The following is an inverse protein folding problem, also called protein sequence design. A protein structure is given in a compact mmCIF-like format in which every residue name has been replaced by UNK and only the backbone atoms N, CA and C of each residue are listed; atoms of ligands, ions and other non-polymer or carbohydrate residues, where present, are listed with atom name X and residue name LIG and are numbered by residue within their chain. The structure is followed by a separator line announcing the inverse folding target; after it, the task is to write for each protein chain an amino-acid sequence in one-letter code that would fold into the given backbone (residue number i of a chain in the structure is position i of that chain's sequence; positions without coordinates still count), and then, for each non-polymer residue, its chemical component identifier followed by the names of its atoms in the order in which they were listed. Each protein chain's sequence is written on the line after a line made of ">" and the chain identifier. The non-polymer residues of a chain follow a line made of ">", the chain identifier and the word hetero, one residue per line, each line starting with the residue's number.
data_IF_384266999525
#
_entry.id   IF_384266999525
#
_cell.length_a   1.000
_cell.length_b   1.000
_cell.length_c   1.000
_cell.angle_alpha   90.00
_cell.angle_beta   90.00
_cell.angle_gamma   90.00
#
_symmetry.space_group_name_H-M   'P 1'
#
loop_
_entity.id
_entity.type
_entity.pdbx_description
1 polymer ?
#
# COMPACT_ATOMS: atom_id res chain seq x y z
N UNK A 1 -1.14 -35.99 32.48
CA UNK A 1 -1.74 -35.67 31.03
C UNK A 1 -1.66 -33.94 30.64
N UNK A 2 -0.98 -33.71 30.54
CA UNK A 2 -0.46 -31.98 29.69
C UNK A 2 -1.16 -31.88 28.47
N UNK A 3 -1.91 -30.83 28.57
CA UNK A 3 -3.18 -30.46 27.74
C UNK A 3 -2.29 -29.32 26.79
N UNK A 4 -1.95 -29.72 25.68
CA UNK A 4 -1.36 -29.40 24.55
C UNK A 4 -1.99 -28.13 24.33
N UNK A 5 -1.85 -26.75 24.40
CA UNK A 5 -3.14 -26.20 24.04
C UNK A 5 -2.20 -25.00 22.73
N UNK A 6 -2.78 -26.00 21.19
CA UNK A 6 -1.86 -25.41 20.36
C UNK A 6 -2.60 -24.16 20.11
N UNK A 7 -2.13 -22.78 19.77
CA UNK A 7 -2.69 -21.41 19.47
C UNK A 7 -2.63 -22.08 18.24
N UNK A 8 -3.92 -21.64 17.29
CA UNK A 8 -3.92 -21.30 15.93
C UNK A 8 -3.99 -20.00 15.61
N UNK A 9 -2.75 -20.09 14.96
CA UNK A 9 -2.77 -18.19 14.33
C UNK A 9 -2.94 -18.28 13.43
N UNK A 10 -4.56 -18.48 13.01
CA UNK A 10 -5.08 -18.25 12.18
C UNK A 10 -6.13 -17.16 12.28
N UNK A 11 -5.41 -15.58 11.79
CA UNK A 11 -6.43 -14.48 11.85
C UNK A 11 -8.08 -14.88 11.11
N UNK A 12 -8.91 -14.28 12.09
CA UNK A 12 -10.09 -14.46 12.04
C UNK A 12 -10.43 -13.65 10.74
N UNK A 13 -11.13 -14.97 10.07
CA UNK A 13 -11.73 -14.45 8.66
C UNK A 13 -12.72 -13.07 9.12
N UNK A 14 -12.47 -11.92 8.19
CA UNK A 14 -12.93 -10.73 8.57
C UNK A 14 -14.59 -10.94 8.61
N UNK A 15 -15.67 -10.15 9.67
CA UNK A 15 -16.73 -10.05 9.39
C UNK A 15 -17.45 -9.71 8.32
N UNK A 16 -18.35 -10.33 7.79
CA UNK A 16 -19.33 -9.95 6.46
C UNK A 16 -20.24 -8.87 6.43
N UNK A 17 -20.58 -8.46 7.63
CA UNK A 17 -20.95 -7.21 7.98
C UNK A 17 -20.06 -5.97 8.01
N UNK A 18 -18.97 -6.44 8.12
CA UNK A 18 -17.60 -4.90 8.55
C UNK A 18 -17.70 -5.16 6.87
N UNK A 19 -16.92 -6.27 6.70
CA UNK A 19 -17.02 -5.89 5.04
C UNK A 19 -17.82 -5.07 4.01
N UNK A 20 -18.89 -5.67 4.17
CA UNK A 20 -20.35 -4.51 3.71
C UNK A 20 -20.18 -2.79 3.75
N UNK A 21 -19.92 -3.16 5.39
CA UNK A 21 -20.16 -1.32 5.73
C UNK A 21 -18.20 -0.95 5.21
N UNK A 22 -17.65 -1.50 4.85
CA UNK A 22 -16.41 -0.91 4.40
C UNK A 22 -16.59 -0.23 2.74
N UNK A 23 -17.47 -1.51 2.29
CA UNK A 23 -17.87 -1.35 0.93
C UNK A 23 -18.83 -0.17 0.63
N UNK A 24 -19.24 0.02 1.68
CA UNK A 24 -20.42 0.99 1.74
C UNK A 24 -19.99 2.71 1.64
N UNK A 25 -18.75 2.53 2.36
CA UNK A 25 -18.01 3.43 3.40
C UNK A 25 -16.82 3.95 2.00
N UNK A 26 -16.08 3.07 0.83
CA UNK A 26 -15.96 3.23 -0.17
C UNK A 26 -15.89 3.04 -1.27
N UNK A 27 -17.27 3.07 -1.85
CA UNK A 27 -18.00 2.37 -3.29
C UNK A 27 -17.25 2.62 -3.99
N UNK A 28 -16.21 3.63 -4.20
CA UNK A 28 -15.69 3.87 -5.92
C UNK A 28 -14.27 2.34 -5.33
N UNK A 29 -13.56 2.25 -4.61
CA UNK A 29 -12.54 1.42 -4.23
C UNK A 29 -13.17 -0.01 -4.31
N UNK A 30 -14.62 -0.34 -4.01
CA UNK A 30 -14.89 -1.57 -4.04
C UNK A 30 -15.83 -1.56 -5.44
N UNK A 31 -15.96 -0.70 -6.26
CA UNK A 31 -16.11 -0.97 -7.71
C UNK A 31 -15.77 -1.65 -8.20
N UNK A 32 -15.91 -2.77 -9.70
CA UNK A 32 -15.37 -3.13 -10.52
C UNK A 32 -14.83 -2.36 -11.36
N UNK A 33 -13.20 -2.71 -11.38
CA UNK A 33 -12.41 -1.25 -12.32
C UNK A 33 -11.85 -2.03 -13.83
N UNK A 34 -11.30 -1.17 -14.62
CA UNK A 34 -9.95 -2.07 -15.44
C UNK A 34 -9.66 -1.38 -15.97
N UNK A 35 -8.20 -2.37 -16.31
CA UNK A 35 -7.29 -1.32 -16.00
C UNK A 35 -6.32 -1.57 -17.50
N UNK A 36 -6.36 -0.79 -18.44
CA UNK A 36 -6.37 -0.48 -19.68
C UNK A 36 -5.07 -0.91 -19.86
N UNK A 37 -4.04 -0.30 -19.34
CA UNK A 37 -2.51 -0.59 -19.01
C UNK A 37 -2.10 -2.33 -19.68
N UNK A 38 -2.93 -2.85 -18.51
CA UNK A 38 -2.47 -4.66 -18.14
C UNK A 38 -3.96 -5.28 -18.74
N UNK A 39 -4.66 -4.80 -19.40
CA UNK A 39 -5.72 -5.47 -19.24
C UNK A 39 -5.98 -6.58 -18.49
N UNK A 40 -6.58 -5.81 -16.95
CA UNK A 40 -7.28 -6.64 -16.38
C UNK A 40 -8.54 -5.81 -15.55
N UNK A 41 -9.55 -7.03 -15.58
CA UNK A 41 -10.28 -7.06 -14.49
C UNK A 41 -10.26 -6.84 -12.87
N UNK A 42 -10.14 -5.71 -12.41
CA UNK A 42 -9.51 -5.56 -10.68
C UNK A 42 -10.98 -4.84 -9.66
N UNK A 43 -10.74 -5.87 -8.52
CA UNK A 43 -11.57 -5.69 -7.86
C UNK A 43 -10.96 -5.22 -6.63
N UNK A 44 -10.69 -4.62 -5.89
CA UNK A 44 -10.53 -4.61 -4.16
C UNK A 44 -11.21 -5.61 -3.27
N UNK A 45 -10.52 -6.26 -2.70
CA UNK A 45 -11.23 -7.57 -1.56
C UNK A 45 -10.17 -6.49 0.22
N UNK A 46 -11.03 -6.29 0.91
CA UNK A 46 -9.97 -6.22 2.10
C UNK A 46 -9.65 -7.48 2.66
N UNK A 47 -9.94 -8.80 2.19
CA UNK A 47 -9.45 -10.08 2.44
C UNK A 47 -8.32 -10.13 2.02
N UNK A 48 -7.30 -10.41 2.55
CA UNK A 48 -5.99 -10.75 1.71
C UNK A 48 -6.09 -12.02 1.08
N UNK A 49 -4.96 -11.95 -0.18
CA UNK A 49 -5.20 -13.16 -1.04
C UNK A 49 -3.81 -13.43 -0.38
N UNK A 50 -3.46 -14.99 -1.20
CA UNK A 50 -2.74 -15.78 -1.12
C UNK A 50 -1.17 -15.23 -1.35
N UNK A 51 -0.26 -15.22 -0.69
CA UNK A 51 0.93 -15.20 -1.02
C UNK A 51 1.32 -15.20 -2.26
N UNK A 52 0.97 -16.00 -2.97
CA UNK A 52 1.48 -16.64 -4.40
C UNK A 52 0.98 -15.69 -5.30
N UNK A 53 -0.58 -15.40 -5.00
CA UNK A 53 -1.06 -14.27 -5.94
C UNK A 53 -0.60 -12.99 -5.75
N UNK A 54 0.21 -12.65 -5.10
CA UNK A 54 1.15 -10.88 -5.12
C UNK A 54 1.59 -10.68 -5.76
N UNK A 55 1.85 -10.15 -6.94
CA UNK A 55 2.55 -9.31 -7.97
C UNK A 55 3.52 -8.52 -7.29
N UNK A 56 2.48 -7.96 -7.04
CA UNK A 56 2.88 -5.95 -6.95
C UNK A 56 2.49 -5.51 -5.25
N UNK A 57 3.28 -4.83 -5.09
CA UNK A 57 3.14 -4.31 -3.45
C UNK A 57 3.17 -2.82 -3.50
N UNK A 58 1.98 -1.81 -2.77
CA UNK A 58 2.29 -0.76 -2.35
C UNK A 58 1.66 -0.43 -1.31
N UNK A 59 2.37 0.97 -0.67
CA UNK A 59 2.29 1.34 0.51
C UNK A 59 1.90 2.85 0.27
N UNK A 60 1.04 3.36 1.38
CA UNK A 60 0.36 4.49 1.38
C UNK A 60 1.73 4.71 3.25
N UNK A 61 2.60 5.47 2.53
CA UNK A 61 3.81 5.49 3.89
C UNK A 61 3.21 7.11 4.30
N UNK A 62 3.16 6.69 5.80
CA UNK A 62 3.03 8.37 6.57
C UNK A 62 3.75 8.63 7.08
N UNK A 63 4.52 10.20 6.99
CA UNK A 63 5.93 10.79 7.48
C UNK A 63 5.67 11.98 7.95
N UNK A 64 6.11 12.76 8.87
CA UNK A 64 6.11 14.15 9.45
C UNK A 64 5.91 15.21 7.93
N UNK A 65 5.13 16.09 8.15
CA UNK A 65 5.07 16.87 7.46
C UNK A 65 6.16 18.28 7.99
N UNK A 66 7.06 18.43 6.25
CA UNK A 66 8.32 19.22 6.24
C UNK A 66 8.35 20.53 7.42
N UNK A 67 6.54 21.27 7.37
CA UNK A 67 6.82 22.60 8.12
C UNK A 67 5.48 22.32 8.77
N UNK A 68 5.61 21.36 10.09
CA UNK A 68 4.86 21.39 11.42
C UNK A 68 6.00 21.90 12.10
N UNK A 69 5.72 22.52 13.40
CA UNK A 69 6.85 23.24 13.95
C UNK A 69 6.92 22.18 15.03
N UNK A 70 8.26 21.40 15.87
CA UNK A 70 8.27 20.33 16.92
C UNK A 70 7.75 20.52 18.23
N UNK A 71 7.10 19.08 17.41
CA UNK A 71 5.97 18.73 18.80
C UNK A 71 4.87 17.64 18.01
N UNK A 72 3.96 17.06 18.93
CA UNK A 72 3.29 15.95 18.64
C UNK A 72 2.01 16.86 17.85
N UNK A 73 1.51 17.95 16.92
CA UNK A 73 0.96 18.60 15.81
C UNK A 73 0.15 17.44 14.79
N UNK A 74 -1.30 17.83 14.63
CA UNK A 74 -1.99 16.74 13.87
C UNK A 74 -1.39 16.83 12.28
N UNK A 75 -0.84 16.34 11.86
CA UNK A 75 -0.28 16.27 10.48
C UNK A 75 0.95 15.38 9.77
N UNK A 76 0.95 13.73 9.85
CA UNK A 76 1.94 12.99 9.55
C UNK A 76 0.93 13.13 7.65
N UNK A 77 1.94 13.67 6.95
CA UNK A 77 1.80 13.49 5.40
C UNK A 77 1.46 12.54 5.42
N UNK A 78 1.44 11.90 3.85
CA UNK A 78 1.43 10.65 2.69
C UNK A 78 2.77 11.08 2.00
N UNK A 79 3.62 10.26 1.85
CA UNK A 79 4.47 9.74 0.32
C UNK A 79 4.00 9.79 -0.62
N UNK A 80 4.13 10.40 -1.60
CA UNK A 80 3.85 10.34 -2.92
C UNK A 80 5.20 10.53 -4.12
N UNK A 81 5.50 9.76 -5.01
CA UNK A 81 6.51 9.95 -5.97
C UNK A 81 5.77 10.82 -7.21
N UNK A 82 6.45 11.39 -8.05
CA UNK A 82 6.39 11.45 -8.99
C UNK A 82 7.13 11.59 -10.45
N UNK A 83 6.46 10.85 -11.42
CA UNK A 83 7.41 10.20 -12.59
C UNK A 83 7.87 11.87 -13.44
N UNK A 84 8.44 11.04 -14.39
CA UNK A 84 9.20 12.34 -15.80
C UNK A 84 7.79 12.83 -16.56
N UNK A 85 6.69 12.25 -16.48
CA UNK A 85 5.27 12.72 -17.43
C UNK A 85 4.26 13.47 -16.39
N UNK A 86 5.21 13.67 -14.59
CA UNK A 86 3.93 14.38 -13.75
C UNK A 86 2.85 14.01 -13.54
N UNK A 87 3.51 12.32 -13.46
CA UNK A 87 2.43 11.38 -13.06
C UNK A 87 2.81 11.14 -11.63
N UNK A 88 2.01 11.85 -10.50
CA UNK A 88 2.00 11.40 -9.17
C UNK A 88 1.32 9.78 -8.95
N UNK A 89 2.19 8.87 -7.95
CA UNK A 89 2.60 7.89 -7.61
C UNK A 89 2.62 7.21 -6.05
N UNK A 90 2.19 6.10 -5.52
CA UNK A 90 2.35 5.31 -4.36
C UNK A 90 3.53 4.66 -4.57
N UNK A 91 4.62 5.00 -3.68
CA UNK A 91 6.00 4.17 -3.89
C UNK A 91 5.30 2.56 -3.87
N UNK A 92 5.92 1.66 -4.39
CA UNK A 92 5.55 0.17 -4.25
C UNK A 92 5.83 -0.13 -6.03
N UNK A 93 6.36 -1.30 -6.34
CA UNK A 93 6.31 -2.11 -7.22
C UNK A 93 6.25 -3.49 -7.76
N UNK A 94 7.24 -4.39 -8.28
CA UNK A 94 6.40 -5.58 -9.46
C UNK A 94 7.19 -6.59 -8.21
N UNK A 95 6.96 -7.57 -7.45
CA UNK A 95 7.90 -8.93 -6.59
C UNK A 95 9.47 -9.56 -7.96
N UNK A 96 10.33 -9.62 -7.78
CA UNK A 96 10.90 -9.90 -8.02
C UNK A 96 10.77 -12.01 -8.04
N UNK A 97 11.20 -12.61 -8.68
CA UNK A 97 11.42 -13.69 -8.89
C UNK A 97 11.99 -14.22 -7.06
N UNK A 98 10.83 -15.28 -6.64
CA UNK A 98 11.36 -15.77 -4.96
C UNK A 98 11.79 -14.49 -3.79
N UNK A 99 11.58 -13.30 -4.57
CA UNK A 99 11.53 -12.37 -3.34
C UNK A 99 10.34 -12.49 -2.72
N UNK A 100 10.53 -11.60 -1.28
CA UNK A 100 9.41 -11.96 -0.06
C UNK A 100 8.27 -10.76 -0.46
N UNK A 101 7.37 -10.61 0.19
CA UNK A 101 6.65 -9.37 0.00
C UNK A 101 7.38 -8.24 0.89
N UNK A 102 8.15 -8.36 1.96
CA UNK A 102 8.41 -7.22 2.77
C UNK A 102 9.94 -7.13 2.31
N UNK A 103 10.69 -8.11 1.33
CA UNK A 103 11.94 -7.43 0.52
C UNK A 103 11.55 -6.54 -0.57
N UNK A 104 10.59 -6.85 -1.08
CA UNK A 104 10.22 -6.18 -2.52
C UNK A 104 9.66 -4.93 -1.54
N UNK A 105 8.96 -4.75 -0.74
CA UNK A 105 8.05 -3.56 -0.27
C UNK A 105 9.89 -2.80 0.05
N UNK A 106 10.38 -3.21 1.10
CA UNK A 106 11.62 -2.82 0.92
C UNK A 106 12.91 -1.82 0.10
N UNK A 107 12.62 -2.91 -0.75
CA UNK A 107 13.54 -2.28 -1.98
C UNK A 107 12.80 -1.29 -2.79
N UNK A 108 11.30 -1.69 -2.93
CA UNK A 108 10.72 -0.21 -3.85
C UNK A 108 10.67 0.85 -3.01
N UNK A 109 9.88 1.21 -1.66
CA UNK A 109 10.46 1.65 -1.04
C UNK A 109 11.89 3.39 -1.15
N UNK A 110 13.20 2.00 -0.92
CA UNK A 110 14.37 2.42 -1.25
C UNK A 110 14.68 3.09 -2.59
N UNK A 111 13.68 2.48 -3.67
CA UNK A 111 14.30 2.98 -5.12
C UNK A 111 13.70 4.15 -5.31
N UNK A 112 12.27 3.86 -5.21
CA UNK A 112 11.10 5.13 -5.56
C UNK A 112 11.19 6.53 -4.64
N UNK A 113 11.09 6.17 -3.24
CA UNK A 113 10.94 7.21 -2.44
C UNK A 113 12.16 7.66 -1.30
N UNK A 114 13.54 6.95 -1.48
CA UNK A 114 14.67 7.08 -0.77
C UNK A 114 14.04 6.36 1.00
N UNK A 115 13.07 6.14 1.25
CA UNK A 115 12.21 5.56 2.28
C UNK A 115 12.66 4.59 3.08
N UNK A 116 12.58 4.47 4.25
CA UNK A 116 12.42 2.98 4.77
C UNK A 116 11.29 2.98 5.97
N UNK A 117 10.61 1.87 6.01
CA UNK A 117 10.02 1.11 7.18
C UNK A 117 10.08 1.84 8.70
N UNK A 118 9.66 2.25 9.55
CA UNK A 118 9.85 2.69 11.32
C UNK A 118 9.23 1.55 11.54
N UNK A 119 8.33 0.55 11.38
CA UNK A 119 7.38 -0.13 11.90
C UNK A 119 7.10 -1.31 10.94
N UNK A 120 6.50 -2.51 11.38
CA UNK A 120 5.66 -3.66 10.39
C UNK A 120 4.57 -3.50 9.56
N UNK A 121 4.59 -2.90 8.23
CA UNK A 121 3.26 -2.61 7.52
C UNK A 121 2.09 -3.24 7.89
N UNK A 122 1.04 -2.34 7.88
CA UNK A 122 -0.55 -2.91 8.02
C UNK A 122 -1.03 -2.69 6.51
N UNK A 123 -1.62 -3.86 6.66
CA UNK A 123 -1.90 -4.46 5.03
C UNK A 123 -3.89 -4.44 5.07
N UNK A 124 -4.05 -3.56 4.35
CA UNK A 124 -5.41 -2.75 3.93
C UNK A 124 -6.14 -4.02 3.10
N UNK A 125 -5.77 -4.78 2.04
CA UNK A 125 -6.12 -5.00 1.08
C UNK A 125 -5.79 -4.88 -0.08
N UNK A 126 -6.30 -5.89 -1.25
CA UNK A 126 -5.70 -6.36 -2.62
C UNK A 126 -6.72 -5.74 -3.55
N UNK A 127 -6.47 -5.47 -4.55
CA UNK A 127 -6.68 -5.28 -5.71
C UNK A 127 -6.59 -7.06 -6.45
N UNK A 128 -7.89 -7.32 -6.54
CA UNK A 128 -7.62 -8.69 -7.24
C UNK A 128 -7.90 -8.71 -8.73
N UNK A 129 -7.20 -9.49 -9.81
CA UNK A 129 -6.75 -8.82 -10.68
C UNK A 129 -7.10 -10.03 -11.86
N UNK A 130 -7.95 -10.02 -12.56
CA UNK A 130 -7.89 -11.32 -13.64
C UNK A 130 -7.16 -10.80 -15.17
N UNK A 131 -6.74 -11.09 -15.92
CA UNK A 131 -6.08 -10.93 -17.37
C UNK A 131 -6.85 -11.67 -18.46
N UNK A 132 -6.99 -10.86 -19.58
CA UNK A 132 -7.28 -12.02 -20.59
C UNK A 132 -5.69 -12.14 -21.68
N UNK A 133 -4.86 -11.50 -21.25
CA UNK A 133 -3.67 -11.69 -21.73
C UNK A 133 -3.23 -13.27 -22.17
N UNK A 134 -3.37 -13.73 -23.21
CA UNK A 134 -2.69 -15.05 -23.41
C UNK A 134 -1.05 -16.12 -22.46
N UNK A 135 -0.63 -14.72 -21.74
CA UNK A 135 0.70 -15.29 -21.48
C UNK A 135 0.94 -14.49 -19.86
N UNK A 136 1.79 -14.57 -19.14
CA UNK A 136 2.15 -13.84 -17.91
C UNK A 136 2.79 -12.59 -18.36
N UNK A 137 2.61 -11.56 -17.58
CA UNK A 137 3.43 -10.35 -17.58
C UNK A 137 5.15 -10.79 -17.49
N UNK A 138 5.42 -11.69 -16.40
CA UNK A 138 6.63 -12.38 -16.40
C UNK A 138 6.50 -13.69 -16.58
N UNK A 139 7.49 -14.66 -16.79
CA UNK A 139 7.34 -16.07 -16.99
C UNK A 139 6.84 -16.72 -15.89
N UNK A 140 7.48 -16.12 -14.26
CA UNK A 140 7.38 -16.91 -12.71
C UNK A 140 5.87 -16.12 -12.19
N UNK A 141 5.47 -15.40 -12.85
CA UNK A 141 4.34 -14.65 -12.22
C UNK A 141 2.93 -15.36 -12.62
N UNK A 142 1.99 -15.68 -11.19
CA UNK A 142 0.75 -16.82 -10.85
C UNK A 142 -0.48 -15.55 -12.94
N UNK A 143 -1.04 -16.26 -13.62
CA UNK A 143 -1.84 -16.39 -14.66
C UNK A 143 -2.94 -17.25 -14.50
N UNK A 144 -4.02 -16.92 -14.83
CA UNK A 144 -3.96 -15.28 -15.32
C UNK A 144 -4.71 -14.36 -14.05
N UNK A 145 -4.51 -15.30 -12.51
CA UNK A 145 -4.95 -14.36 -11.65
C UNK A 145 -3.74 -13.80 -10.80
N UNK A 146 -4.04 -12.77 -10.11
CA UNK A 146 -2.96 -11.93 -9.27
C UNK A 146 -3.31 -11.13 -8.71
N UNK A 147 -2.54 -9.69 -7.21
CA UNK A 147 -2.95 -9.67 -6.68
C UNK A 147 -2.01 -8.37 -6.69
N UNK A 148 -2.48 -6.90 -6.51
CA UNK A 148 -2.16 -5.85 -5.87
C UNK A 148 -2.26 -5.49 -4.66
N UNK A 149 -1.04 -6.13 -3.77
CA UNK A 149 -1.15 -5.48 -2.34
C UNK A 149 -1.13 -3.99 -2.03
N UNK A 150 -2.11 -3.75 -1.06
CA UNK A 150 -2.03 -2.38 -0.62
C UNK A 150 -2.18 -2.13 0.80
N UNK A 151 -0.69 -1.57 1.44
CA UNK A 151 -0.77 -1.31 2.81
C UNK A 151 -0.14 0.19 3.45
N UNK A 152 -0.51 0.25 4.76
CA UNK A 152 0.50 1.42 4.76
C UNK A 152 1.32 1.27 6.03
N UNK A 153 2.11 2.44 6.39
CA UNK A 153 2.80 2.43 7.26
C UNK A 153 3.58 3.32 7.55
N UNK A 154 4.27 3.68 8.53
CA UNK A 154 4.91 4.50 9.74
C UNK A 154 6.14 4.67 8.58
N UNK A 155 6.88 5.56 7.96
CA UNK A 155 8.02 5.48 7.38
C UNK A 155 9.10 7.16 7.69
N UNK A 156 10.32 6.93 7.52
CA UNK A 156 10.83 8.15 6.88
C UNK A 156 11.69 8.44 5.57
N UNK A 157 11.75 9.17 5.25
CA UNK A 157 12.44 10.18 3.65
C UNK A 157 13.62 10.40 4.33
N UNK A 158 14.88 9.26 3.81
CA UNK A 158 15.93 10.13 4.23
C UNK A 158 16.97 9.45 3.12
N UNK A 159 16.36 9.48 2.34
CA UNK A 159 17.82 9.51 0.83
C UNK A 159 17.30 10.06 -0.40
N UNK A 160 17.72 10.43 -1.54
CA UNK A 160 17.00 10.45 -2.69
C UNK A 160 16.84 9.18 -3.41
N UNK A 161 15.40 8.99 -4.12
CA UNK A 161 15.50 7.74 -4.58
C UNK A 161 16.52 7.42 -5.43
N UNK A 162 17.04 5.81 -5.70
CA UNK A 162 17.82 5.55 -6.08
C UNK A 162 17.97 5.16 -7.52
N UNK A 163 16.81 5.23 -8.45
CA UNK A 163 16.01 4.92 -9.84
C UNK A 163 16.66 4.27 -10.61
N UNK A 164 16.79 2.83 -10.47
CA UNK A 164 17.42 1.73 -11.40
C UNK A 164 16.97 2.09 -12.54
N UNK A 165 17.90 1.43 -13.56
CA UNK A 165 17.98 1.84 -14.53
C UNK A 165 16.31 1.08 -15.13
N UNK A 166 15.98 0.13 -15.23
CA UNK A 166 14.88 -0.73 -15.59
C UNK A 166 13.46 -0.33 -14.81
N UNK A 167 13.81 0.60 -13.43
CA UNK A 167 12.27 0.84 -12.70
C UNK A 167 11.65 2.42 -12.92
N UNK A 168 10.87 3.03 -12.81
CA UNK A 168 10.45 4.26 -12.67
C UNK A 168 10.99 5.69 -12.63
N UNK A 169 11.41 6.38 -13.13
CA UNK A 169 12.12 7.46 -13.33
C UNK A 169 11.64 8.90 -12.48
N UNK A 170 11.93 8.37 -10.68
CA UNK A 170 11.05 9.70 -10.10
C UNK A 170 12.27 10.43 -10.25
N UNK A 171 11.22 11.93 -10.17
CA UNK A 171 11.93 13.55 -10.01
C UNK A 171 11.55 14.13 -9.13
N UNK A 172 10.69 13.56 -8.65
CA UNK A 172 10.48 14.31 -7.38
C UNK A 172 9.80 13.43 -6.29
N UNK A 173 10.41 13.31 -5.01
CA UNK A 173 9.52 12.63 -3.93
C UNK A 173 9.00 13.86 -2.63
N UNK A 174 7.62 13.80 -2.67
CA UNK A 174 7.10 14.13 -1.36
C UNK A 174 6.19 13.72 -0.51
N UNK A 175 6.55 14.39 0.76
CA UNK A 175 5.11 14.40 2.35
C UNK A 175 4.71 15.68 1.96
N UNK A 176 3.18 15.13 2.05
CA UNK A 176 2.41 16.14 1.77
C UNK A 176 0.64 15.87 2.79
N UNK A 177 -0.42 16.65 2.56
CA UNK A 177 -1.39 16.07 3.66
C UNK A 177 -1.98 14.91 2.62
N UNK A 178 -2.53 14.42 3.34
CA UNK A 178 -3.77 13.11 2.77
C UNK A 178 -4.51 13.99 1.86
N UNK A 179 -5.37 14.86 1.62
CA UNK A 179 -6.34 15.51 0.78
C UNK A 179 -5.70 15.73 -0.25
N UNK A 180 -4.51 16.83 -0.15
CA UNK A 180 -3.67 16.98 -1.56
C UNK A 180 -3.15 15.63 -1.98
N UNK A 181 -2.64 14.68 -1.89
CA UNK A 181 -2.36 13.70 -2.25
C UNK A 181 -3.65 12.74 -2.72
N UNK A 182 -4.47 12.62 -2.43
CA UNK A 182 -5.70 12.37 -2.77
C UNK A 182 -6.20 13.18 -4.19
N UNK A 183 -6.09 14.28 -3.95
CA UNK A 183 -5.87 14.71 -5.22
C UNK A 183 -5.22 14.96 -6.30
N UNK A 184 -3.95 15.11 -6.13
CA UNK A 184 -2.47 14.32 -7.03
C UNK A 184 -2.56 12.97 -7.45
N UNK A 185 -3.41 12.00 -7.03
CA UNK A 185 -3.46 10.71 -7.55
C UNK A 185 -4.86 10.32 -8.22
N UNK A 186 -5.38 11.08 -8.01
CA UNK A 186 -6.65 11.03 -8.99
C UNK A 186 -6.62 12.30 -10.30
N UNK A 187 -5.82 12.74 -10.57
CA UNK A 187 -5.48 13.88 -11.44
C UNK A 187 -5.62 12.51 -13.00
N UNK A 188 -6.68 12.85 -13.88
CA UNK A 188 -6.63 12.09 -14.57
C UNK A 188 -7.00 10.60 -14.82
N UNK A 189 -7.14 10.58 -13.62
CA UNK A 189 -7.91 8.96 -12.84
C UNK A 189 -9.03 8.55 -12.34
N UNK A 190 -8.62 7.14 -11.99
CA UNK A 190 -10.33 6.93 -11.58
C UNK A 190 -10.26 7.39 -10.00
N UNK A 191 -11.25 7.74 -8.91
CA UNK A 191 -11.61 7.80 -8.10
C UNK A 191 -11.39 7.13 -7.12
N UNK A 192 -10.86 5.76 -7.08
CA UNK A 192 -10.70 4.72 -5.93
C UNK A 192 -9.54 4.78 -5.42
N UNK A 193 -8.59 5.55 -5.94
CA UNK A 193 -7.54 6.28 -5.69
C UNK A 193 -7.46 7.10 -4.36
N UNK A 194 -8.01 7.90 -4.02
CA UNK A 194 -8.55 8.72 -3.40
C UNK A 194 -9.22 8.20 -1.95
N UNK A 195 -10.12 7.21 -2.05
CA UNK A 195 -10.64 6.15 -1.29
C UNK A 195 -9.79 5.28 -0.80
N UNK A 196 -8.64 4.75 -1.73
CA UNK A 196 -7.55 3.99 -1.09
C UNK A 196 -6.58 4.53 -0.09
N UNK A 197 -6.55 5.82 -0.18
CA UNK A 197 -5.58 7.09 0.62
C UNK A 197 -6.59 7.04 1.59
N UNK A 198 -7.76 7.18 1.82
CA UNK A 198 -9.02 7.94 2.73
C UNK A 198 -9.12 6.29 4.08
N UNK A 199 -9.06 5.48 2.78
CA UNK A 199 -8.91 3.87 3.93
C UNK A 199 -7.37 3.61 5.00
N UNK A 200 -6.40 4.37 4.24
CA UNK A 200 -5.32 3.65 4.88
C UNK A 200 -5.18 4.64 6.06
N UNK A 201 -5.94 6.07 5.93
CA UNK A 201 -5.66 7.10 6.83
C UNK A 201 -6.91 6.85 8.08
N UNK A 202 -7.94 6.05 7.61
CA UNK A 202 -8.67 5.31 8.89
C UNK A 202 -8.20 4.30 9.62
N UNK A 203 -8.13 3.37 8.72
CA UNK A 203 -6.94 2.67 9.34
C UNK A 203 -6.22 2.60 10.12
N UNK A 204 -5.33 3.83 10.06
CA UNK A 204 -4.18 4.45 10.56
C UNK A 204 -4.43 4.81 12.33
N UNK A 205 -5.86 5.69 11.89
CA UNK A 205 -6.38 6.10 12.88
C UNK A 205 -7.27 5.33 14.10
N UNK A 206 -7.42 4.26 13.82
CA UNK A 206 -7.94 3.26 14.41
C UNK A 206 -7.03 2.17 14.96
N UNK A 207 -5.62 2.36 14.61
CA UNK A 207 -4.62 1.10 15.01
C UNK A 207 -4.24 1.70 16.60
N UNK A 208 -4.40 0.66 17.31
CA UNK A 208 -3.73 1.13 18.79
C UNK A 208 -2.19 1.82 18.74
N UNK A 209 -2.24 3.04 18.69
CA UNK A 209 -0.65 4.07 18.92
C UNK A 209 0.10 3.09 19.66
N UNK A 210 1.09 2.87 19.17
CA UNK A 210 2.46 2.56 20.16
C UNK A 210 2.61 3.54 21.28
N UNK A 211 1.36 3.58 22.36
CA UNK A 211 1.84 4.37 23.37
C UNK A 211 3.23 4.38 24.10
N UNK A 212 3.74 5.44 23.98
CA UNK A 212 4.79 5.47 24.96
C UNK A 212 4.76 4.81 26.54
N UNK A 213 5.56 3.92 26.57
CA UNK A 213 5.78 2.91 27.93
C UNK A 213 7.48 3.99 27.80
N UNK A 214 7.34 5.32 28.52
CA UNK A 214 8.56 5.62 29.17
C UNK A 214 9.03 4.46 30.25
N UNK A 215 10.11 3.93 29.96
CA UNK A 215 10.82 3.29 31.41
C UNK A 215 11.13 4.60 31.87
N UNK A 216 10.29 4.10 33.47
CA UNK A 216 10.11 5.04 34.67
C UNK A 216 10.33 4.38 35.61
N UNK A 217 11.97 4.95 36.31
CA UNK A 217 12.19 4.59 38.17
C UNK A 217 12.85 3.37 38.45
#
# INVERSE_FOLDING_TARGET
>A
MTRTTTRSDDPARPDPTELQALARRFPRLHAPQFWAWGGYDAQFAAVMPEDRLVTNVHLIGFAPLPDTPEGPGPGDGVVLCRDERDHWFLPGGTRERDESIDDCLARELREEAGARLLDAPVWIGAHRCVTDRPTPYRPWQPHPEKAWLWGWAEVVVDSAPTNPEDGESVVEVRVMPPQEAQELLTRGRDGWWAELVALAVESRGNAPRAGGRTPGA
#
